data_IF_559517045228
#
_entry.id   IF_559517045228
#
_cell.length_a   1.000
_cell.length_b   1.000
_cell.length_c   1.000
_cell.angle_alpha   90.00
_cell.angle_beta   90.00
_cell.angle_gamma   90.00
#
_symmetry.space_group_name_H-M   'P 1'
#
loop_
_entity.id
_entity.type
_entity.pdbx_description
1 polymer ?
#
# COMPACT_ATOMS: atom_id res chain seq x y z
N UNK A 1 0.19 -15.03 2.76
CA UNK A 1 0.61 -14.78 2.13
C UNK A 1 1.39 -13.52 1.90
N UNK A 2 2.33 -12.77 2.42
CA UNK A 2 2.59 -11.14 2.30
C UNK A 2 2.57 -10.78 1.04
N UNK A 3 3.12 -11.27 0.53
CA UNK A 3 3.57 -10.78 -0.93
C UNK A 3 2.26 -10.85 -2.33
N UNK A 4 1.57 -10.84 -1.76
CA UNK A 4 0.20 -10.69 -2.90
C UNK A 4 -0.04 -9.04 -3.03
N UNK A 5 0.04 -8.12 -2.03
CA UNK A 5 -0.43 -6.92 -2.31
C UNK A 5 0.76 -6.37 -3.23
N UNK A 6 2.51 -6.83 -3.02
CA UNK A 6 3.62 -6.18 -3.77
C UNK A 6 2.94 -6.25 -5.47
N UNK A 7 2.20 -7.63 -5.78
CA UNK A 7 2.45 -7.67 -6.61
C UNK A 7 1.41 -6.96 -7.72
N UNK A 8 0.39 -6.93 -6.84
CA UNK A 8 -1.17 -5.76 -7.10
C UNK A 8 -0.66 -4.55 -7.56
N UNK A 9 0.69 -3.90 -7.27
CA UNK A 9 1.18 -2.65 -7.50
C UNK A 9 1.84 -2.97 -8.49
N UNK A 10 3.10 -3.49 -9.03
CA UNK A 10 3.73 -4.19 -9.74
C UNK A 10 2.57 -4.52 -11.01
N UNK A 11 1.86 -4.91 -11.22
CA UNK A 11 0.96 -5.51 -11.76
C UNK A 11 0.59 -3.91 -12.38
N UNK A 12 -0.08 -3.32 -11.67
CA UNK A 12 -0.62 -1.42 -11.76
C UNK A 12 0.48 -1.01 -12.64
N UNK A 13 1.78 -0.48 -11.99
CA UNK A 13 2.56 -0.10 -12.89
C UNK A 13 3.03 -0.25 -14.85
N UNK A 14 3.14 -1.74 -14.59
CA UNK A 14 3.37 -2.13 -15.90
C UNK A 14 1.88 -1.88 -16.88
N UNK A 15 0.62 -1.75 -16.38
CA UNK A 15 -0.71 -1.59 -17.00
C UNK A 15 -0.67 0.24 -17.72
N UNK A 16 -0.40 0.38 -16.54
CA UNK A 16 -0.13 2.83 -17.09
C UNK A 16 0.76 2.77 -17.85
N UNK A 17 2.15 1.70 -17.78
CA UNK A 17 3.31 2.50 -18.35
C UNK A 17 2.95 1.75 -19.93
N UNK A 18 2.20 0.42 -20.04
CA UNK A 18 1.79 -0.12 -21.54
C UNK A 18 0.34 0.88 -21.61
N UNK A 19 -0.49 1.82 -21.38
CA UNK A 19 -1.47 2.55 -21.92
C UNK A 19 -0.74 3.74 -22.67
N UNK A 20 0.31 4.03 -22.41
CA UNK A 20 1.57 5.08 -22.29
C UNK A 20 1.74 5.24 -23.62
N UNK A 21 2.45 3.43 -23.90
CA UNK A 21 3.53 3.36 -24.74
C UNK A 21 2.89 3.18 -26.47
N UNK A 22 2.01 3.18 -26.56
CA UNK A 22 1.14 2.95 -28.67
C UNK A 22 0.75 4.69 -28.49
N UNK A 23 0.80 4.66 -30.22
CA UNK A 23 0.41 5.93 -30.87
C UNK A 23 -1.40 6.20 -30.08
N UNK A 24 -2.35 5.04 -29.96
CA UNK A 24 -3.55 4.94 -29.55
C UNK A 24 -3.14 5.06 -27.59
N UNK A 25 -3.05 5.92 -27.45
CA UNK A 25 -2.98 6.26 -26.07
C UNK A 25 -4.71 6.06 -25.88
N UNK A 26 -4.73 5.35 -25.43
CA UNK A 26 -6.18 4.97 -24.13
C UNK A 26 -6.52 5.46 -23.23
N UNK A 27 -7.32 6.59 -23.46
CA UNK A 27 -7.04 7.61 -21.79
C UNK A 27 -7.89 6.91 -20.70
N UNK A 28 -8.60 5.95 -21.57
CA UNK A 28 -9.79 4.84 -20.74
C UNK A 28 -8.59 4.08 -19.73
N UNK A 29 -7.66 3.79 -20.53
CA UNK A 29 -7.20 2.49 -19.93
C UNK A 29 -5.94 3.27 -19.01
N UNK A 30 -5.62 4.30 -19.04
CA UNK A 30 -4.49 4.96 -18.29
C UNK A 30 -5.11 5.31 -17.19
N UNK A 31 -6.32 6.57 -17.29
CA UNK A 31 -7.38 6.55 -15.90
C UNK A 31 -7.29 5.25 -15.03
N UNK A 32 -7.78 3.95 -16.12
CA UNK A 32 -8.10 2.47 -15.35
C UNK A 32 -6.70 2.20 -14.20
N UNK A 33 -5.30 2.53 -15.21
CA UNK A 33 -4.39 2.17 -14.52
C UNK A 33 -3.58 2.84 -13.37
N UNK A 34 -3.76 4.22 -13.51
CA UNK A 34 -3.59 5.32 -12.28
C UNK A 34 -4.59 4.74 -11.06
N UNK A 35 -6.23 4.44 -10.85
CA UNK A 35 -7.18 4.50 -10.43
C UNK A 35 -6.36 3.24 -9.33
N UNK A 36 -6.03 2.24 -10.53
CA UNK A 36 -5.56 0.90 -9.78
C UNK A 36 -4.32 0.64 -9.14
N UNK A 37 -3.76 1.93 -9.07
CA UNK A 37 -1.90 2.15 -8.87
C UNK A 37 -2.43 2.67 -7.41
N UNK A 38 -3.21 3.87 -7.20
CA UNK A 38 -3.64 4.20 -5.60
C UNK A 38 -4.68 3.13 -4.74
N UNK A 39 -5.12 2.57 -5.71
CA UNK A 39 -5.97 1.62 -4.68
C UNK A 39 -4.83 0.52 -4.09
N UNK A 40 -3.84 0.26 -5.03
CA UNK A 40 -3.14 -1.07 -4.95
C UNK A 40 -1.84 -0.17 -3.59
N UNK A 41 -1.41 0.86 -4.06
CA UNK A 41 -0.65 1.52 -2.67
C UNK A 41 -1.20 2.26 -1.42
N UNK A 42 -3.15 2.24 -1.74
CA UNK A 42 -3.46 2.73 -0.24
C UNK A 42 -3.85 1.44 0.12
N UNK A 43 -3.88 0.27 -0.48
CA UNK A 43 -4.36 -1.49 0.06
C UNK A 43 -3.06 -1.32 1.02
N UNK A 44 -1.85 -1.60 0.74
CA UNK A 44 -0.40 -1.62 1.15
C UNK A 44 -0.32 -1.14 2.16
N UNK A 45 -0.24 0.92 2.00
CA UNK A 45 -0.26 1.53 3.21
C UNK A 45 -0.97 1.55 4.28
N UNK A 46 -2.31 1.07 4.08
CA UNK A 46 -3.46 0.94 5.15
C UNK A 46 -3.16 -0.91 5.85
N UNK A 47 -2.71 -1.97 4.90
CA UNK A 47 -2.27 -2.69 5.87
C UNK A 47 -1.17 -3.05 6.15
N UNK A 48 -0.12 -1.78 6.37
CA UNK A 48 1.26 -1.54 7.07
C UNK A 48 0.71 -1.27 8.13
N UNK A 49 1.01 -2.10 9.34
CA UNK A 49 0.65 -1.79 11.07
C UNK A 49 1.42 -0.67 10.86
N UNK A 50 0.25 0.19 11.16
CA UNK A 50 0.66 1.56 11.64
C UNK A 50 1.96 1.04 12.74
N UNK A 51 2.87 1.40 12.95
CA UNK A 51 3.99 0.90 14.44
C UNK A 51 4.12 2.11 15.34
N UNK A 52 2.56 2.72 15.96
CA UNK A 52 2.30 3.86 16.39
C UNK A 52 1.37 2.99 17.86
N UNK A 53 1.22 1.87 17.83
CA UNK A 53 -0.18 2.02 19.01
C UNK A 53 0.06 0.29 19.60
N UNK A 54 1.22 0.60 19.50
CA UNK A 54 1.62 -0.91 20.52
C UNK A 54 2.97 -0.92 21.48
N UNK A 55 3.32 0.49 21.88
CA UNK A 55 4.73 1.04 22.95
C UNK A 55 4.10 2.41 23.93
N UNK A 56 2.99 2.05 23.83
CA UNK A 56 2.67 3.14 25.25
C UNK A 56 1.28 2.24 25.84
N UNK A 57 2.43 1.37 27.02
CA UNK A 57 1.52 0.94 28.35
C UNK A 57 2.45 0.05 28.74
N UNK A 58 3.54 -0.04 28.98
CA UNK A 58 4.51 -0.40 30.20
C UNK A 58 5.06 0.94 31.07
N UNK A 59 4.84 1.53 31.52
CA UNK A 59 4.91 2.57 32.52
C UNK A 59 3.75 2.20 33.14
N UNK A 60 3.72 1.43 34.16
CA UNK A 60 2.80 1.03 35.30
C UNK A 60 3.31 -0.09 36.30
N UNK A 61 3.82 0.05 38.04
CA UNK A 61 3.76 -1.28 38.54
C UNK A 61 4.68 -1.60 38.61
N UNK A 62 5.93 -1.05 39.23
CA UNK A 62 6.76 -1.74 40.31
C UNK A 62 6.75 -1.21 41.61
N UNK A 63 5.18 -1.32 42.31
CA UNK A 63 5.10 -1.03 43.34
C UNK A 63 6.18 -1.67 44.58
N UNK A 64 6.52 -0.57 45.62
CA UNK A 64 7.16 -1.31 47.13
C UNK A 64 7.82 -2.50 47.03
N UNK A 65 7.99 -2.65 47.46
CA UNK A 65 8.78 -3.65 48.94
C UNK A 65 10.44 -3.03 49.25
N UNK A 66 10.21 -2.90 50.50
CA UNK A 66 11.70 -3.20 51.51
C UNK A 66 12.88 -2.32 51.22
#
# INVERSE_FOLDING_TARGET
>A
MKYFNYILIILGAIIAIYSKAGANQNQYVLIGGIVLLMVGVYRISRNIPSKNADEIDEDNTNNKED
#
